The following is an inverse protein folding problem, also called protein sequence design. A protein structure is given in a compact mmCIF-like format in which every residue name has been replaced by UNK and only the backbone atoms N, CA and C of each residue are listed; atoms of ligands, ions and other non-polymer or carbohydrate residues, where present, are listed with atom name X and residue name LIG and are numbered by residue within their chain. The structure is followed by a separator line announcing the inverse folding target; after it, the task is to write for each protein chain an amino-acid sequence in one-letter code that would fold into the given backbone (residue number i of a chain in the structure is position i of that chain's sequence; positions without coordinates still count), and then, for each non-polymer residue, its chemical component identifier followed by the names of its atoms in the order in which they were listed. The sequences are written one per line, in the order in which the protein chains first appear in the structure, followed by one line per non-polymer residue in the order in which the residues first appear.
data_IF_512412909588
#
_entry.id   IF_512412909588
#
_cell.length_a   1.000
_cell.length_b   1.000
_cell.length_c   1.000
_cell.angle_alpha   90.00
_cell.angle_beta   90.00
_cell.angle_gamma   90.00
#
_symmetry.space_group_name_H-M   'P 1'
#
loop_
_entity.id
_entity.type
_entity.pdbx_description
1 polymer ?
#
# COMPACT_ATOMS: atom_id res chain seq x y z
N UNK A 1 -3.06 36.08 -14.46
CA UNK A 1 -1.79 35.67 -13.87
C UNK A 1 -2.12 34.29 -13.83
N UNK A 2 -3.97 33.94 -13.13
CA UNK A 2 -4.15 32.29 -12.70
C UNK A 2 -3.83 31.56 -13.68
N UNK A 3 -4.27 32.11 -14.38
CA UNK A 3 -3.80 30.87 -16.03
C UNK A 3 -2.60 30.64 -15.93
N UNK A 4 -1.44 31.26 -15.52
CA UNK A 4 -0.36 30.89 -15.37
C UNK A 4 -0.13 29.35 -14.51
N UNK A 5 -0.74 29.41 -13.81
CA UNK A 5 -0.88 28.51 -12.50
C UNK A 5 -1.45 27.15 -13.33
N UNK A 6 -1.49 27.25 -14.28
CA UNK A 6 -2.59 25.79 -15.23
C UNK A 6 -4.17 25.79 -14.47
N UNK A 7 -4.35 26.73 -14.05
CA UNK A 7 -5.35 26.58 -13.10
C UNK A 7 -6.94 26.60 -14.14
N UNK A 8 -7.85 25.27 -14.48
CA UNK A 8 -9.17 25.55 -15.16
C UNK A 8 -9.94 27.04 -15.04
N UNK A 9 -10.36 27.22 -16.35
CA UNK A 9 -11.15 28.42 -16.48
C UNK A 9 -12.66 28.49 -15.50
N UNK A 10 -13.18 27.36 -14.77
CA UNK A 10 -14.23 26.96 -14.01
C UNK A 10 -13.68 27.47 -12.69
N UNK A 11 -12.29 27.34 -12.43
CA UNK A 11 -11.68 27.45 -11.13
C UNK A 11 -11.21 28.76 -10.93
N UNK A 12 -11.06 29.62 -12.01
CA UNK A 12 -10.56 30.61 -12.18
C UNK A 12 -11.89 31.43 -11.85
N UNK A 13 -12.90 31.00 -12.76
CA UNK A 13 -14.42 31.75 -12.73
C UNK A 13 -14.13 31.80 -10.83
N UNK A 14 -14.62 30.85 -10.30
CA UNK A 14 -14.75 30.73 -9.22
C UNK A 14 -13.69 31.97 -7.85
N UNK A 15 -12.48 31.91 -8.39
CA UNK A 15 -11.68 32.72 -7.48
C UNK A 15 -12.05 34.04 -7.93
N UNK A 16 -12.50 34.28 -8.48
CA UNK A 16 -12.50 35.76 -9.05
C UNK A 16 -13.79 36.52 -8.94
N UNK A 17 -14.89 35.32 -8.68
CA UNK A 17 -16.26 35.88 -8.36
C UNK A 17 -16.45 35.84 -6.28
N UNK A 18 -15.30 35.27 -5.90
CA UNK A 18 -15.35 35.59 -4.57
C UNK A 18 -14.87 36.43 -4.00
N UNK A 19 -14.99 37.00 -2.81
CA UNK A 19 -14.63 38.01 -1.88
C UNK A 19 -13.46 37.53 -1.62
N UNK A 20 -12.76 38.75 -1.31
CA UNK A 20 -10.95 39.11 -1.31
C UNK A 20 -10.53 37.78 -0.64
N UNK A 21 -10.77 37.51 0.89
CA UNK A 21 -10.73 36.27 1.89
C UNK A 21 -10.94 34.88 1.14
N UNK A 22 -12.25 34.82 1.15
CA UNK A 22 -12.51 33.58 0.18
C UNK A 22 -11.83 32.82 -1.11
N UNK A 23 -11.36 34.36 -2.14
CA UNK A 23 -11.08 34.16 -3.15
C UNK A 23 -9.33 33.37 -2.82
N UNK A 24 -8.41 34.19 -1.59
CA UNK A 24 -7.52 33.52 -1.49
C UNK A 24 -7.59 31.79 -0.71
N UNK A 25 -8.56 31.86 -0.15
CA UNK A 25 -8.45 30.41 0.02
C UNK A 25 -8.61 29.24 -0.78
N UNK A 26 -9.29 29.72 -1.46
CA UNK A 26 -9.45 28.99 -3.15
C UNK A 26 -8.36 28.86 -4.01
N UNK A 27 -7.27 29.79 -3.87
CA UNK A 27 -6.25 29.67 -4.78
C UNK A 27 -5.16 29.39 -3.96
N UNK A 28 -5.61 29.32 -2.48
CA UNK A 28 -4.48 28.23 -1.62
C UNK A 28 -4.22 26.51 -2.10
N UNK A 29 -6.58 26.38 -1.23
CA UNK A 29 -6.24 24.67 -1.60
C UNK A 29 -5.88 24.34 -3.13
N UNK A 30 -6.75 25.30 -4.21
CA UNK A 30 -5.89 24.82 -5.77
C UNK A 30 -4.52 24.68 -5.42
N UNK A 31 -4.04 25.48 -4.87
CA UNK A 31 -2.24 25.11 -5.22
C UNK A 31 -1.60 24.09 -4.35
N UNK A 32 -2.53 23.31 -3.38
CA UNK A 32 -2.04 22.36 -2.17
C UNK A 32 -2.46 21.36 -3.27
N UNK A 33 -3.64 20.94 -3.83
CA UNK A 33 -3.75 19.82 -4.68
C UNK A 33 -2.88 19.77 -5.89
N UNK A 34 -2.44 20.92 -6.65
CA UNK A 34 -1.47 20.89 -7.45
C UNK A 34 -0.27 21.00 -6.92
N UNK A 35 0.17 20.86 -5.93
CA UNK A 35 1.70 20.40 -5.40
C UNK A 35 0.86 18.86 -5.24
N UNK A 36 0.40 18.18 -4.32
CA UNK A 36 0.13 17.01 -4.21
C UNK A 36 0.35 16.36 -5.44
N UNK A 37 -0.80 16.37 -6.45
CA UNK A 37 -0.37 16.17 -7.81
C UNK A 37 0.98 15.92 -8.55
N UNK A 38 1.62 17.44 -8.31
CA UNK A 38 3.23 17.08 -9.22
C UNK A 38 3.74 16.07 -8.04
N UNK A 39 3.68 15.91 -6.61
CA UNK A 39 4.38 15.34 -5.96
C UNK A 39 4.29 13.58 -6.42
N UNK A 40 3.05 13.13 -6.56
CA UNK A 40 2.64 11.97 -7.24
C UNK A 40 3.16 11.66 -8.34
N UNK A 41 2.89 12.79 -9.10
CA UNK A 41 3.19 12.40 -10.49
C UNK A 41 5.02 12.14 -10.67
N UNK A 42 6.08 12.89 -9.55
CA UNK A 42 7.27 12.88 -9.46
C UNK A 42 7.54 11.38 -9.13
N UNK A 43 6.88 10.52 -8.17
CA UNK A 43 7.38 9.42 -7.84
C UNK A 43 6.79 8.60 -8.60
N UNK A 44 5.48 8.34 -9.56
CA UNK A 44 5.38 7.89 -10.68
C UNK A 44 6.47 7.54 -11.81
N UNK A 45 6.86 8.91 -12.28
CA UNK A 45 7.98 8.66 -13.19
C UNK A 45 9.85 8.64 -12.61
N UNK A 46 9.35 8.65 -11.41
CA UNK A 46 10.75 7.72 -10.71
C UNK A 46 10.26 6.09 -11.17
N UNK A 47 9.82 5.65 -10.74
CA UNK A 47 9.47 4.10 -10.44
C UNK A 47 9.54 3.92 -11.86
N UNK A 48 8.23 4.23 -12.95
CA UNK A 48 8.72 4.02 -13.94
C UNK A 48 10.03 4.10 -14.94
N UNK A 49 10.55 5.34 -14.76
CA UNK A 49 11.84 5.38 -15.32
C UNK A 49 13.04 4.39 -14.74
N UNK A 50 13.28 3.72 -13.57
CA UNK A 50 13.64 2.56 -12.92
C UNK A 50 13.25 1.14 -12.96
N UNK A 51 12.08 1.15 -13.64
CA UNK A 51 11.62 -0.46 -14.47
C UNK A 51 11.55 -0.36 -15.66
N UNK A 52 12.28 0.81 -16.43
CA UNK A 52 12.36 1.39 -18.41
C UNK A 52 13.84 0.94 -18.02
N UNK A 53 14.69 1.41 -17.32
CA UNK A 53 16.32 2.03 -17.68
C UNK A 53 16.72 0.34 -17.14
N UNK A 54 16.21 -0.09 -16.21
CA UNK A 54 17.41 -1.20 -15.42
C UNK A 54 18.59 -0.27 -14.52
N UNK A 55 18.37 0.93 -14.47
CA UNK A 55 18.98 1.83 -13.80
C UNK A 55 18.67 1.43 -12.03
N UNK A 56 20.14 1.03 -11.25
CA UNK A 56 19.56 1.25 -9.68
C UNK A 56 19.23 2.63 -9.31
N UNK A 57 18.19 2.90 -8.46
CA UNK A 57 17.67 3.66 -8.55
C UNK A 57 18.57 3.95 -6.40
N UNK A 58 18.57 5.17 -6.25
CA UNK A 58 19.04 5.19 -4.97
C UNK A 58 18.12 5.54 -3.51
N UNK A 59 17.82 4.02 -3.44
CA UNK A 59 17.03 3.61 -2.71
C UNK A 59 17.85 3.68 -1.06
N UNK A 60 18.84 4.73 -0.80
CA UNK A 60 19.31 4.80 0.24
C UNK A 60 18.90 4.97 1.67
N UNK A 61 17.13 5.94 1.35
CA UNK A 61 15.96 6.12 2.39
C UNK A 61 15.83 4.28 3.01
N UNK A 62 16.04 3.50 2.09
CA UNK A 62 14.94 2.44 3.06
C UNK A 62 16.00 0.97 3.42
N UNK A 63 16.05 1.10 4.54
CA UNK A 63 16.79 0.05 5.30
C UNK A 63 15.65 -1.47 5.23
N UNK A 64 16.20 -2.28 4.25
CA UNK A 64 15.97 -3.60 3.66
C UNK A 64 16.86 -4.53 4.63
N UNK A 65 15.54 -5.26 4.97
CA UNK A 65 15.62 -6.43 5.77
C UNK A 65 15.13 -8.12 5.65
N UNK A 66 15.94 -8.80 6.11
CA UNK A 66 15.32 -10.23 6.47
C UNK A 66 14.61 -10.71 7.34
N UNK A 67 13.64 -11.44 7.47
CA UNK A 67 13.01 -12.41 8.55
C UNK A 67 12.61 -13.78 8.10
N UNK A 68 12.72 -14.43 8.81
CA UNK A 68 11.77 -16.24 8.70
C UNK A 68 10.75 -15.67 9.16
N UNK A 69 9.31 -16.18 8.82
CA UNK A 69 8.06 -16.03 8.95
C UNK A 69 7.63 -17.60 9.32
N UNK A 70 6.92 -17.70 10.32
CA UNK A 70 6.66 -18.78 10.59
C UNK A 70 5.23 -18.86 10.25
N UNK A 71 5.14 -20.70 9.48
CA UNK A 71 3.70 -20.93 9.18
C UNK A 71 2.78 -20.71 10.13
N UNK A 72 1.75 -20.37 9.55
CA UNK A 72 0.70 -19.56 10.36
C UNK A 72 -0.58 -19.27 9.80
N UNK A 73 -2.08 -19.61 10.38
CA UNK A 73 -3.61 -19.96 9.76
C UNK A 73 -3.95 -18.74 9.54
N UNK A 74 -4.48 -18.45 8.55
CA UNK A 74 -4.92 -16.99 8.14
C UNK A 74 -6.55 -17.08 7.88
N UNK A 75 -7.23 -16.50 8.64
CA UNK A 75 -8.69 -15.92 7.51
C UNK A 75 -8.83 -15.15 6.28
N UNK A 76 -9.18 -15.52 5.37
CA UNK A 76 -8.90 -14.76 3.85
C UNK A 76 -10.26 -14.13 3.18
N UNK A 77 -10.06 -13.61 2.48
CA UNK A 77 -10.61 -13.16 1.64
C UNK A 77 -10.16 -12.16 0.33
N UNK A 78 -10.77 -13.27 -1.28
CA UNK A 78 -9.98 -12.81 -2.15
C UNK A 78 -11.07 -12.17 -3.10
N UNK A 79 -9.97 -10.88 -3.84
CA UNK A 79 -10.77 -9.98 -4.86
C UNK A 79 -9.95 -9.56 -5.72
N UNK A 80 -11.09 -9.35 -6.85
CA UNK A 80 -10.02 -8.74 -8.17
C UNK A 80 -10.50 -6.85 -8.15
N UNK A 81 -9.78 -6.40 -8.45
CA UNK A 81 -9.67 -4.61 -7.44
C UNK A 81 -8.75 -4.05 -8.73
N UNK A 82 -9.27 -2.86 -8.79
CA UNK A 82 -8.31 -1.56 -9.45
C UNK A 82 -7.67 -0.91 -8.63
N UNK A 83 -6.77 -0.29 -8.97
CA UNK A 83 -5.74 1.04 -7.31
C UNK A 83 -6.86 1.48 -7.05
N UNK A 84 -7.93 2.23 -7.49
CA UNK A 84 -8.68 3.06 -6.96
C UNK A 84 -9.57 2.32 -5.74
N UNK A 85 -10.11 1.18 -5.82
CA UNK A 85 -10.74 0.84 -5.26
C UNK A 85 -9.92 -0.49 -3.68
N UNK A 86 -8.47 -0.57 -3.91
CA UNK A 86 -7.90 -0.92 -2.80
C UNK A 86 -7.94 -0.26 -1.63
N UNK A 87 -8.26 0.86 -1.08
CA UNK A 87 -8.33 1.39 0.57
C UNK A 87 -9.65 1.22 0.90
N UNK A 88 -10.60 1.74 0.06
CA UNK A 88 -12.01 0.86 0.84
C UNK A 88 -12.25 -0.68 0.89
N UNK A 89 -11.84 -1.35 -0.13
CA UNK A 89 -11.63 -3.04 -0.08
C UNK A 89 -10.89 -3.42 1.18
N UNK A 90 -9.58 -2.83 1.44
CA UNK A 90 -8.78 -3.27 2.15
C UNK A 90 -9.21 -3.09 3.68
N UNK A 91 -9.84 -2.07 3.97
CA UNK A 91 -10.64 -1.27 4.97
C UNK A 91 -11.74 -2.64 5.51
N UNK A 92 -12.68 -2.71 4.00
CA UNK A 92 -13.47 -3.41 4.76
C UNK A 92 -13.47 -4.67 5.47
N UNK A 93 -12.91 -5.09 3.99
CA UNK A 93 -12.42 -6.76 4.14
C UNK A 93 -11.46 -7.09 5.52
N UNK A 94 -10.53 -6.10 5.75
CA UNK A 94 -9.92 -6.37 7.43
C UNK A 94 -11.09 -6.37 8.10
N UNK A 95 -11.63 -5.49 8.60
CA UNK A 95 -12.67 -5.51 9.37
C UNK A 95 -13.62 -6.45 9.43
N UNK A 96 -13.89 -6.98 8.56
CA UNK A 96 -14.54 -8.48 8.61
C UNK A 96 -13.98 -9.39 9.11
N UNK A 97 -12.69 -9.44 8.53
CA UNK A 97 -11.95 -10.63 8.72
C UNK A 97 -11.59 -10.44 10.47
N UNK A 98 -11.19 -9.69 11.34
CA UNK A 98 -10.75 -9.42 12.28
C UNK A 98 -11.75 -9.73 13.27
N UNK A 99 -12.82 -8.81 12.76
CA UNK A 99 -14.28 -9.63 13.34
C UNK A 99 -14.36 -10.85 13.66
N UNK A 100 -14.38 -11.39 12.22
CA UNK A 100 -14.60 -12.89 12.66
C UNK A 100 -13.13 -13.64 12.88
N UNK A 101 -12.17 -13.37 13.10
CA UNK A 101 -10.94 -13.86 13.89
C UNK A 101 -11.57 -13.94 15.53
N UNK A 102 -12.36 -12.18 16.35
CA UNK A 102 -12.27 -12.36 17.60
C UNK A 102 -13.48 -13.12 17.70
N UNK A 103 -14.49 -13.50 16.91
CA UNK A 103 -15.71 -14.65 17.65
C UNK A 103 -14.90 -15.82 17.32
N UNK A 104 -13.66 -16.25 16.61
CA UNK A 104 -13.18 -17.52 16.63
C UNK A 104 -12.23 -17.66 18.04
N UNK A 105 -11.37 -17.09 17.53
CA UNK A 105 -9.63 -18.40 17.95
C UNK A 105 -8.58 -16.56 18.61
N UNK A 106 -9.46 -15.71 18.28
CA UNK A 106 -8.68 -14.17 18.27
C UNK A 106 -7.20 -13.99 17.25
N UNK A 107 -7.15 -12.95 17.40
CA UNK A 107 -6.10 -12.61 16.12
C UNK A 107 -4.79 -12.92 16.78
N UNK A 108 -3.90 -13.50 15.84
CA UNK A 108 -2.61 -14.07 16.39
C UNK A 108 -1.05 -13.20 15.26
N UNK A 109 -1.75 -12.13 14.89
CA UNK A 109 -0.83 -11.32 14.57
C UNK A 109 -1.24 -10.11 13.54
N UNK A 110 -0.31 -9.47 12.72
CA UNK A 110 -0.51 -7.89 12.05
C UNK A 110 -1.57 -8.78 11.09
N UNK A 111 -2.42 -7.80 10.42
CA UNK A 111 -3.05 -8.12 9.03
C UNK A 111 -2.29 -8.06 7.74
N UNK A 112 -2.28 -8.91 6.65
CA UNK A 112 -1.39 -8.33 5.88
C UNK A 112 -2.31 -8.69 4.49
N UNK A 113 -1.71 -7.94 3.13
CA UNK A 113 -2.70 -8.06 2.17
C UNK A 113 -1.59 -8.76 0.67
N UNK A 114 -2.21 -9.72 0.70
CA UNK A 114 -1.34 -10.19 -0.69
C UNK A 114 -1.97 -9.64 -2.36
N UNK A 115 -0.42 -9.29 -2.95
CA UNK A 115 -1.05 -9.29 -4.61
C UNK A 115 -0.22 -10.16 -5.39
N UNK A 116 -1.48 -11.14 -6.22
CA UNK A 116 -1.32 -12.11 -6.31
C UNK A 116 -0.86 -12.10 -8.20
N UNK A 117 -1.37 -10.79 -8.80
CA UNK A 117 -0.84 -10.19 -9.90
C UNK A 117 -1.21 -8.67 -9.56
N UNK A 118 -0.39 -7.65 -11.04
CA UNK A 118 -0.88 -6.12 -11.07
C UNK A 118 -2.27 -5.92 -10.85
N UNK A 119 -2.26 -4.85 -9.69
CA UNK A 119 -3.32 -3.88 -9.65
C UNK A 119 -2.85 -2.60 -10.22
N UNK A 120 -3.64 -2.33 -10.94
CA UNK A 120 -3.27 -0.74 -11.74
C UNK A 120 -4.57 0.27 -12.13
N UNK A 121 -4.62 1.27 -12.76
CA UNK A 121 -6.17 2.04 -13.04
C UNK A 121 -6.49 1.52 -14.31
N UNK A 122 -6.18 0.56 -15.19
CA UNK A 122 -6.74 -0.06 -16.02
C UNK A 122 -7.21 -1.18 -16.46
N UNK A 123 -6.72 -2.02 -15.04
CA UNK A 123 -6.24 -3.33 -15.12
C UNK A 123 -6.96 -4.03 -13.92
N UNK A 124 -7.92 -4.71 -13.30
CA UNK A 124 -8.15 -5.35 -12.07
C UNK A 124 -6.97 -6.15 -11.90
N UNK A 125 -6.87 -6.66 -10.55
CA UNK A 125 -5.67 -7.59 -10.60
C UNK A 125 -6.30 -8.49 -9.22
N UNK A 126 -5.54 -9.40 -8.86
CA UNK A 126 -6.34 -10.44 -7.97
C UNK A 126 -5.27 -9.91 -6.06
N UNK A 127 -6.21 -9.99 -5.46
CA UNK A 127 -5.40 -9.26 -4.24
C UNK A 127 -6.16 -9.94 -3.08
N UNK A 128 -5.75 -10.22 -2.39
CA UNK A 128 -6.35 -11.33 -0.91
C UNK A 128 -5.48 -10.77 0.53
N UNK A 129 -6.69 -10.29 0.97
CA UNK A 129 -6.34 -10.03 2.71
C UNK A 129 -6.27 -10.94 3.29
N UNK A 130 -5.80 -10.76 4.35
CA UNK A 130 -5.26 -12.08 5.45
C UNK A 130 -5.15 -11.44 7.05
N UNK A 131 -5.96 -12.05 7.89
CA UNK A 131 -5.87 -12.01 9.08
C UNK A 131 -5.60 -13.32 9.62
N UNK A 132 -4.24 -13.37 10.45
CA UNK A 132 -3.42 -14.32 11.03
C UNK A 132 -4.67 -14.85 12.68
N UNK A 133 -4.35 -15.67 13.25
CA UNK A 133 -5.44 -16.47 13.81
C UNK A 133 -4.29 -17.49 14.41
N UNK A 134 -5.26 -17.78 15.62
CA UNK A 134 -5.01 -19.37 16.41
C UNK A 134 -5.39 -20.40 15.86
N UNK A 135 -4.77 -21.70 16.23
CA UNK A 135 -5.67 -22.69 15.78
C UNK A 135 -6.99 -22.98 15.68
N UNK A 136 -7.40 -22.50 15.32
CA UNK A 136 -9.06 -23.28 15.49
C UNK A 136 -9.45 -24.68 14.70
N UNK A 137 -10.03 -25.30 14.98
CA UNK A 137 -10.42 -26.77 14.69
C UNK A 137 -11.79 -26.81 14.36
N UNK A 138 -12.84 -25.31 13.86
CA UNK A 138 -13.68 -25.39 13.41
C UNK A 138 -13.63 -24.47 12.45
N UNK A 139 -14.38 -25.76 11.18
CA UNK A 139 -14.58 -25.00 10.59
C UNK A 139 -15.97 -23.95 10.08
N UNK A 140 -15.73 -22.82 9.27
CA UNK A 140 -17.49 -21.91 9.69
C UNK A 140 -17.43 -21.74 7.98
N UNK A 141 -18.73 -21.77 7.45
CA UNK A 141 -18.68 -21.42 6.13
C UNK A 141 -18.65 -19.95 5.90
N UNK A 142 -19.01 -19.00 6.53
CA UNK A 142 -18.83 -17.79 6.33
C UNK A 142 -17.59 -16.69 6.26
N UNK A 143 -16.17 -17.60 6.06
CA UNK A 143 -14.94 -17.21 5.92
C UNK A 143 -13.64 -18.08 5.49
N UNK A 144 -13.30 -18.34 4.36
CA UNK A 144 -12.08 -18.67 3.81
C UNK A 144 -11.40 -19.04 4.92
N UNK A 145 -10.56 -20.20 5.78
CA UNK A 145 -9.62 -20.45 6.39
C UNK A 145 -8.35 -21.06 5.57
N UNK A 146 -7.33 -20.51 5.43
CA UNK A 146 -5.60 -21.35 4.76
C UNK A 146 -4.72 -21.17 5.50
N UNK A 147 -3.64 -22.55 5.28
CA UNK A 147 -2.38 -22.30 5.72
C UNK A 147 -1.55 -21.30 5.00
N UNK A 148 -0.78 -19.83 5.57
CA UNK A 148 0.20 -19.39 4.83
C UNK A 148 1.21 -20.70 5.59
N UNK A 149 2.41 -21.26 4.47
CA UNK A 149 3.26 -21.47 4.61
C UNK A 149 4.59 -20.91 5.58
N UNK A 150 5.30 -21.40 6.32
CA UNK A 150 6.77 -20.76 6.73
C UNK A 150 7.47 -20.49 5.22
N UNK A 151 8.13 -19.16 5.46
CA UNK A 151 9.23 -18.56 4.38
C UNK A 151 10.03 -17.78 4.76
N UNK A 152 10.99 -17.36 4.23
CA UNK A 152 12.14 -16.53 4.74
C UNK A 152 11.58 -15.13 3.54
N UNK A 153 11.61 -13.67 3.96
CA UNK A 153 11.69 -12.79 3.16
C UNK A 153 12.09 -11.92 3.44
N UNK A 154 12.08 -10.51 2.51
CA UNK A 154 12.92 -9.15 2.77
C UNK A 154 11.94 -8.25 2.36
N UNK A 155 12.18 -7.04 3.40
CA UNK A 155 10.84 -6.73 3.59
C UNK A 155 11.62 -5.33 4.20
N UNK A 156 10.85 -3.82 3.75
CA UNK A 156 10.93 -2.62 4.11
C UNK A 156 9.79 -2.25 5.20
N UNK A 157 10.27 -1.41 5.98
CA UNK A 157 9.00 -0.73 6.95
C UNK A 157 8.98 0.92 6.12
N UNK A 158 7.58 1.29 6.47
CA UNK A 158 7.54 2.57 5.71
C UNK A 158 6.15 3.47 6.69
N UNK A 159 6.00 4.36 6.30
CA UNK A 159 5.27 5.55 7.22
C UNK A 159 3.80 5.83 7.06
N UNK A 160 3.15 5.94 7.14
CA UNK A 160 1.59 6.18 6.88
C UNK A 160 1.64 7.39 5.56
N UNK A 161 2.60 8.45 5.63
CA UNK A 161 2.78 8.97 4.77
C UNK A 161 3.19 8.34 3.35
N UNK A 162 3.89 6.91 3.50
CA UNK A 162 4.78 6.22 2.14
C UNK A 162 3.47 5.19 1.84
N UNK A 163 3.08 5.21 2.57
CA UNK A 163 1.40 4.09 2.26
C UNK A 163 0.64 4.57 0.85
N UNK A 164 0.14 5.50 0.82
CA UNK A 164 -0.14 6.07 -0.37
C UNK A 164 0.39 5.97 -1.74
N UNK A 165 -0.83 5.24 -2.52
CA UNK A 165 0.16 5.35 -4.36
C UNK A 165 -0.09 6.60 -4.87
N UNK A 166 1.04 7.10 -5.68
CA UNK A 166 2.06 5.92 -6.16
C UNK A 166 3.55 6.32 -4.94
N UNK A 167 3.22 6.32 -4.08
CA UNK A 167 4.46 6.98 -3.01
C UNK A 167 5.23 5.51 -2.62
N UNK A 168 4.08 4.55 -2.12
CA UNK A 168 4.52 3.25 -1.88
C UNK A 168 5.44 2.38 -2.84
N UNK A 169 5.49 2.96 -4.48
CA UNK A 169 6.07 2.21 -5.57
C UNK A 169 7.41 2.15 -5.02
N UNK A 170 7.86 3.05 -4.69
CA UNK A 170 9.28 3.22 -4.32
C UNK A 170 9.79 2.48 -3.13
N UNK A 171 9.47 1.92 -2.26
CA UNK A 171 9.69 1.12 -1.36
C UNK A 171 9.30 -0.63 -2.14
N UNK A 172 8.07 -0.61 -2.71
CA UNK A 172 8.14 -2.34 -3.31
C UNK A 172 10.23 -2.24 -4.27
N UNK A 173 10.11 -0.77 -4.83
CA UNK A 173 11.23 -0.83 -6.07
C UNK A 173 12.68 -1.18 -5.37
N UNK A 174 12.45 -0.55 -3.62
CA UNK A 174 13.78 -0.77 -2.80
C UNK A 174 13.63 -2.26 -2.30
N UNK A 175 12.99 -2.98 -2.18
CA UNK A 175 13.42 -4.40 -1.72
C UNK A 175 13.21 -4.91 -3.20
N UNK A 176 12.61 -4.86 -3.85
CA UNK A 176 13.11 -5.69 -5.18
C UNK A 176 14.62 -5.41 -5.72
N UNK A 177 15.38 -4.14 -5.93
CA UNK A 177 16.47 -3.71 -6.01
C UNK A 177 17.48 -4.73 -5.23
N UNK A 178 17.07 -4.49 -3.52
CA UNK A 178 17.74 -5.29 -2.52
C UNK A 178 17.81 -6.90 -3.08
N UNK A 179 16.86 -7.74 -3.25
CA UNK A 179 16.56 -8.70 -3.35
C UNK A 179 17.40 -9.22 -4.73
N UNK A 180 17.73 -8.56 -5.91
CA UNK A 180 18.30 -8.48 -6.83
C UNK A 180 19.92 -8.67 -7.15
N UNK A 181 20.61 -7.29 -5.77
CA UNK A 181 21.67 -7.05 -5.81
C UNK A 181 22.14 -7.84 -4.78
N UNK A 182 21.71 -8.71 -3.80
CA UNK A 182 21.92 -10.09 -2.84
C UNK A 182 21.76 -11.38 -3.73
N UNK A 183 21.51 -11.30 -4.71
CA UNK A 183 21.77 -12.45 -5.62
C UNK A 183 20.11 -13.47 -5.10
N UNK A 184 19.51 -13.06 -4.23
CA UNK A 184 18.02 -13.57 -4.28
C UNK A 184 17.10 -13.59 -5.39
N UNK A 185 16.12 -14.93 -5.19
CA UNK A 185 15.19 -14.85 -6.21
C UNK A 185 13.86 -14.65 -5.69
N UNK A 186 12.45 -14.17 -5.71
CA UNK A 186 11.73 -13.86 -5.02
C UNK A 186 10.92 -14.94 -5.45
N UNK A 187 10.54 -15.39 -4.65
CA UNK A 187 9.90 -16.71 -4.70
C UNK A 187 8.53 -16.87 -4.95
N UNK A 188 7.29 -17.88 -5.68
CA UNK A 188 6.63 -18.18 -6.22
C UNK A 188 5.35 -17.11 -5.35
N UNK A 189 5.47 -16.78 -4.23
CA UNK A 189 4.88 -15.80 -3.47
C UNK A 189 4.74 -14.77 -3.90
N UNK A 190 3.71 -13.93 -3.47
CA UNK A 190 3.91 -12.77 -4.19
C UNK A 190 4.33 -11.95 -2.97
N UNK A 191 4.44 -10.38 -3.56
CA UNK A 191 4.80 -9.68 -2.29
C UNK A 191 3.36 -9.18 -1.49
N UNK A 192 3.58 -8.65 -0.82
CA UNK A 192 2.51 -8.36 0.20
C UNK A 192 2.68 -7.00 1.26
N UNK A 193 1.80 -6.24 1.76
CA UNK A 193 1.88 -5.70 2.94
C UNK A 193 1.42 -5.98 3.67
N UNK A 194 2.24 -5.76 5.31
CA UNK A 194 1.93 -6.23 6.33
C UNK A 194 1.61 -4.81 6.99
N UNK A 195 0.24 -4.95 7.52
CA UNK A 195 -0.14 -3.44 8.87
C UNK A 195 -0.26 -4.05 10.03
N UNK A 196 1.02 -3.62 10.49
CA UNK A 196 1.52 -3.98 12.21
C UNK A 196 0.80 -2.58 13.04
N UNK A 197 0.48 -1.71 13.08
CA UNK A 197 -0.28 -0.33 13.66
C UNK A 197 -1.33 0.31 13.32
N UNK A 198 -1.55 1.05 14.67
CA UNK A 198 -3.14 0.80 14.32
C UNK A 198 -3.17 2.53 13.65
N UNK A 199 -4.20 2.27 12.50
CA UNK A 199 -4.00 3.37 11.22
C UNK A 199 -4.66 4.47 11.73
N UNK A 200 -5.83 4.42 12.51
CA UNK A 200 -6.62 5.63 12.97
C UNK A 200 -6.13 6.64 14.01
N UNK A 201 -5.01 5.54 15.21
CA UNK A 201 -4.15 6.58 16.03
C UNK A 201 -2.55 7.64 15.13
N UNK A 202 -2.60 6.57 14.52
CA UNK A 202 -1.10 6.37 13.56
C UNK A 202 -0.70 7.90 12.89
N UNK A 203 0.35 8.75 12.82
CA UNK A 203 0.34 9.83 12.47
C UNK A 203 1.03 9.83 10.99
N UNK A 204 1.35 11.06 10.25
CA UNK A 204 2.23 10.63 8.98
C UNK A 204 3.32 9.89 8.83
N UNK A 205 3.89 10.38 10.09
CA UNK A 205 5.18 9.99 10.34
C UNK A 205 5.85 8.83 10.76
N UNK A 206 4.89 7.93 11.18
CA UNK A 206 4.78 6.60 12.23
C UNK A 206 4.85 5.33 11.25
N UNK A 207 5.73 4.82 11.63
CA UNK A 207 5.33 3.57 10.58
C UNK A 207 4.46 2.68 10.88
N UNK A 208 3.51 2.47 9.85
CA UNK A 208 2.84 1.26 10.09
C UNK A 208 2.69 -0.19 8.98
N UNK A 209 3.48 -0.02 8.12
CA UNK A 209 3.29 -1.08 7.57
C UNK A 209 4.49 -1.83 6.91
N UNK A 210 4.77 -2.70 5.98
CA UNK A 210 6.33 -3.58 5.74
C UNK A 210 5.59 -3.65 4.41
N UNK A 211 6.60 -3.47 3.53
CA UNK A 211 6.82 -3.93 2.25
C UNK A 211 7.29 -5.46 2.07
N UNK A 212 6.90 -5.96 1.57
CA UNK A 212 7.80 -7.67 2.14
C UNK A 212 7.84 -8.45 0.85
N UNK A 213 8.84 -9.19 0.29
CA UNK A 213 8.90 -10.04 -0.51
C UNK A 213 9.63 -11.34 0.28
N UNK A 214 8.50 -12.69 -0.07
CA UNK A 214 9.42 -13.93 0.00
C UNK A 214 10.03 -14.15 -1.16
N UNK A 215 11.53 -14.53 -0.26
CA UNK A 215 12.85 -14.88 -1.10
C UNK A 215 13.04 -16.48 -1.04
N UNK A 216 13.80 -17.14 -2.03
CA UNK A 216 14.48 -18.08 -1.64
C UNK A 216 16.12 -18.09 -2.42
#
# INVERSE_FOLDING_TARGET
MLRRLDMPLTEVAKVVAAPGADAAELLKSYWEETERRLASQRELAKHLRTQLSGEEGSFEMYDVKERDVPEQTVLTEQRHLLVAELPGWIETAGTRLMKAAEKRCGVAGPMFVIYHGAVNEDSAGPVEACVPVGVDQNESEDVAVRRESAHHEAHVRITKAQVGFPQILSAYDAVADWIRTHGLTVDHCSPREIYFADWDAAGPEDEVCDIAFPVA
#
